data_IF_505635785439
#
_entry.id   IF_505635785439
#
_cell.length_a   1.000
_cell.length_b   1.000
_cell.length_c   1.000
_cell.angle_alpha   90.00
_cell.angle_beta   90.00
_cell.angle_gamma   90.00
#
_symmetry.space_group_name_H-M   'P 1'
#
loop_
_entity.id
_entity.type
_entity.pdbx_description
1 polymer ?
2 branched ?
3 non-polymer ?
4 non-polymer ?
5 water ?
#
# COMPACT_ATOMS: atom_id res chain seq x y z
N UNK A 6 14.93 4.17 20.39
CA UNK A 6 13.55 4.51 20.84
C UNK A 6 12.74 3.21 20.86
N UNK A 7 11.81 3.08 21.81
CA UNK A 7 10.88 1.91 21.88
C UNK A 7 9.46 2.28 21.47
N UNK A 8 8.76 1.35 20.82
CA UNK A 8 7.46 1.58 20.26
C UNK A 8 6.50 0.41 20.53
N UNK A 9 5.23 0.73 20.57
CA UNK A 9 4.16 -0.24 20.59
C UNK A 9 3.25 -0.04 19.39
N UNK A 10 2.61 -1.13 19.03
CA UNK A 10 1.62 -1.10 17.96
C UNK A 10 0.41 -0.34 18.47
N UNK A 11 0.05 0.70 17.73
CA UNK A 11 -1.09 1.56 18.04
C UNK A 11 -2.31 1.14 17.25
N UNK A 12 -2.13 0.87 15.96
CA UNK A 12 -3.22 0.46 15.11
C UNK A 12 -2.72 -0.59 14.14
N UNK A 13 -3.60 -1.51 13.82
CA UNK A 13 -3.30 -2.56 12.83
C UNK A 13 -4.54 -2.95 12.04
N UNK A 14 -4.36 -3.05 10.73
CA UNK A 14 -5.42 -3.47 9.83
C UNK A 14 -4.92 -4.68 9.06
N UNK A 15 -5.56 -5.80 9.29
CA UNK A 15 -5.24 -7.06 8.60
C UNK A 15 -6.29 -7.46 7.57
N UNK A 16 -7.38 -6.70 7.45
CA UNK A 16 -8.42 -6.93 6.45
C UNK A 16 -9.01 -8.34 6.60
N UNK A 17 -9.16 -8.79 7.85
CA UNK A 17 -9.72 -10.13 8.11
C UNK A 17 -11.15 -10.29 7.68
N UNK A 18 -11.84 -9.17 7.57
CA UNK A 18 -13.22 -9.15 7.17
C UNK A 18 -13.50 -8.11 6.11
N UNK A 19 -14.43 -8.41 5.23
CA UNK A 19 -14.91 -7.46 4.20
C UNK A 19 -15.51 -6.14 4.77
N UNK A 20 -15.98 -6.15 6.02
CA UNK A 20 -16.53 -4.92 6.59
C UNK A 20 -15.46 -3.85 6.86
N UNK A 21 -14.19 -4.24 6.93
CA UNK A 21 -13.11 -3.26 7.08
C UNK A 21 -12.95 -2.45 5.82
N UNK A 22 -13.31 -3.00 4.68
CA UNK A 22 -13.01 -2.31 3.40
C UNK A 22 -13.79 -0.99 3.27
N UNK A 23 -14.92 -0.86 3.97
CA UNK A 23 -15.68 0.40 3.90
C UNK A 23 -14.99 1.61 4.54
N UNK A 24 -13.97 1.35 5.35
CA UNK A 24 -13.17 2.40 5.95
C UNK A 24 -12.13 2.97 4.98
N UNK A 25 -11.96 2.35 3.80
CA UNK A 25 -10.94 2.79 2.82
C UNK A 25 -11.62 3.44 1.63
N UNK A 26 -10.95 4.46 1.10
CA UNK A 26 -11.48 5.13 -0.08
C UNK A 26 -10.38 5.33 -1.12
N UNK A 27 -10.83 5.58 -2.34
CA UNK A 27 -9.97 5.91 -3.46
C UNK A 27 -9.66 7.38 -3.39
N UNK A 28 -8.40 7.71 -3.16
CA UNK A 28 -8.04 9.12 -2.98
C UNK A 28 -7.41 9.74 -4.22
N UNK A 29 -7.28 8.99 -5.29
CA UNK A 29 -6.88 9.50 -6.60
C UNK A 29 -5.82 8.73 -7.31
N UNK A 30 -5.40 9.26 -8.45
CA UNK A 30 -4.39 8.64 -9.29
C UNK A 30 -3.47 9.74 -9.84
N UNK A 31 -2.36 9.30 -10.40
CA UNK A 31 -1.45 10.17 -11.18
C UNK A 31 -0.81 9.33 -12.28
N UNK A 32 -1.18 9.58 -13.55
CA UNK A 32 -0.64 8.86 -14.70
C UNK A 32 -0.90 7.34 -14.61
N UNK A 33 -2.01 6.96 -13.96
CA UNK A 33 -2.49 5.58 -13.88
C UNK A 33 -3.99 5.62 -13.65
N UNK A 34 -4.61 4.45 -13.68
CA UNK A 34 -6.06 4.35 -13.60
C UNK A 34 -6.43 3.18 -12.68
N UNK A 35 -7.54 3.34 -12.00
CA UNK A 35 -8.24 2.23 -11.35
C UNK A 35 -9.22 1.62 -12.32
N UNK A 36 -9.41 0.31 -12.21
CA UNK A 36 -10.54 -0.36 -12.85
C UNK A 36 -11.81 -0.22 -12.00
N UNK A 37 -12.80 -1.05 -12.33
CA UNK A 37 -14.13 -1.04 -11.71
C UNK A 37 -14.49 -2.50 -11.40
N UNK A 38 -14.59 -2.91 -10.13
CA UNK A 38 -14.47 -2.02 -8.96
C UNK A 38 -13.04 -1.56 -8.73
N UNK A 39 -12.89 -0.37 -8.18
CA UNK A 39 -11.55 0.17 -7.89
C UNK A 39 -10.88 -0.59 -6.76
N UNK A 40 -11.62 -0.80 -5.69
CA UNK A 40 -11.13 -1.38 -4.46
C UNK A 40 -12.16 -2.39 -3.98
N UNK A 41 -11.72 -3.56 -3.59
CA UNK A 41 -12.60 -4.57 -3.02
C UNK A 41 -11.88 -5.48 -2.05
N UNK A 42 -12.62 -6.22 -1.23
CA UNK A 42 -12.04 -7.25 -0.41
C UNK A 42 -11.69 -8.50 -1.20
N UNK A 43 -10.59 -9.12 -0.80
CA UNK A 43 -10.19 -10.44 -1.30
C UNK A 43 -9.92 -11.33 -0.10
N UNK A 44 -10.65 -12.46 -0.02
CA UNK A 44 -10.49 -13.36 1.11
C UNK A 44 -9.47 -14.47 0.98
N UNK A 45 -8.85 -14.64 -0.19
CA UNK A 45 -7.77 -15.65 -0.30
C UNK A 45 -6.39 -15.04 0.01
N UNK A 46 -6.12 -13.93 -0.62
CA UNK A 46 -4.81 -13.33 -0.47
C UNK A 46 -4.69 -12.80 0.97
N UNK A 47 -3.64 -13.19 1.66
CA UNK A 47 -3.32 -12.67 2.99
C UNK A 47 -4.34 -13.02 4.05
N UNK A 48 -5.10 -14.09 3.85
CA UNK A 48 -6.33 -14.41 4.61
C UNK A 48 -7.25 -13.22 4.78
N UNK A 49 -7.42 -12.47 3.69
CA UNK A 49 -8.13 -11.21 3.70
C UNK A 49 -7.14 -10.10 3.43
N UNK A 50 -7.36 -9.37 2.34
CA UNK A 50 -6.48 -8.28 1.91
C UNK A 50 -7.31 -7.29 1.09
N UNK A 51 -6.79 -6.07 1.00
CA UNK A 51 -7.38 -5.03 0.19
C UNK A 51 -6.90 -5.18 -1.25
N UNK A 52 -7.83 -5.39 -2.17
CA UNK A 52 -7.53 -5.57 -3.58
C UNK A 52 -7.77 -4.26 -4.34
N UNK A 53 -6.72 -3.74 -4.95
CA UNK A 53 -6.76 -2.57 -5.84
C UNK A 53 -6.71 -3.09 -7.25
N UNK A 54 -7.69 -2.74 -8.08
CA UNK A 54 -7.69 -3.13 -9.50
C UNK A 54 -7.12 -1.97 -10.29
N UNK A 55 -5.94 -2.17 -10.86
CA UNK A 55 -5.16 -1.07 -11.43
C UNK A 55 -4.86 -1.28 -12.88
N UNK A 56 -4.52 -0.17 -13.54
CA UNK A 56 -3.98 -0.20 -14.89
C UNK A 56 -2.85 0.80 -14.95
N UNK A 57 -1.61 0.30 -14.96
CA UNK A 57 -0.42 1.14 -15.04
C UNK A 57 0.16 0.96 -16.47
N UNK A 58 0.28 2.02 -17.23
CA UNK A 58 0.78 1.90 -18.61
C UNK A 58 2.24 1.54 -18.79
N UNK A 59 3.04 1.85 -17.78
CA UNK A 59 4.46 1.58 -17.70
C UNK A 59 5.30 2.44 -18.64
N UNK A 60 4.83 3.64 -18.95
CA UNK A 60 5.59 4.59 -19.82
C UNK A 60 6.41 5.62 -19.07
N UNK A 61 6.10 5.92 -17.81
CA UNK A 61 6.82 6.94 -17.08
C UNK A 61 7.29 6.42 -15.73
N UNK A 62 8.00 7.29 -15.01
CA UNK A 62 8.66 6.93 -13.76
C UNK A 62 7.77 6.99 -12.53
N UNK A 63 6.59 7.56 -12.65
CA UNK A 63 5.69 7.73 -11.53
C UNK A 63 4.24 7.58 -11.97
N UNK A 64 3.70 6.37 -11.77
CA UNK A 64 2.37 6.00 -12.16
C UNK A 64 1.69 5.47 -10.88
N UNK A 65 0.80 6.30 -10.35
CA UNK A 65 0.35 6.19 -8.97
C UNK A 65 -1.14 5.92 -8.85
N UNK A 66 -1.52 4.99 -7.97
CA UNK A 66 -2.92 4.89 -7.50
C UNK A 66 -2.86 4.98 -5.97
N UNK A 67 -3.88 5.53 -5.35
CA UNK A 67 -3.84 5.84 -3.92
C UNK A 67 -5.12 5.44 -3.22
N UNK A 68 -4.97 4.84 -2.03
CA UNK A 68 -6.09 4.51 -1.18
C UNK A 68 -5.82 5.14 0.19
N UNK A 69 -6.87 5.37 0.97
CA UNK A 69 -6.74 6.04 2.23
C UNK A 69 -7.71 5.51 3.28
N UNK A 70 -7.35 5.72 4.54
CA UNK A 70 -8.20 5.39 5.68
C UNK A 70 -7.97 6.41 6.79
N UNK A 71 -8.99 6.73 7.58
CA UNK A 71 -8.77 7.52 8.79
C UNK A 71 -8.24 6.63 9.92
N UNK A 72 -7.35 7.21 10.70
CA UNK A 72 -6.76 6.58 11.85
C UNK A 72 -6.76 7.62 12.95
N UNK A 73 -7.56 7.38 13.98
CA UNK A 73 -7.68 8.38 15.04
C UNK A 73 -6.36 8.68 15.75
N UNK A 74 -5.42 7.74 15.81
CA UNK A 74 -4.19 7.99 16.56
C UNK A 74 -3.04 8.42 15.70
N UNK A 75 -3.32 8.71 14.44
CA UNK A 75 -2.25 8.92 13.47
C UNK A 75 -1.28 10.00 13.89
N UNK A 76 -1.78 11.06 14.55
CA UNK A 76 -0.90 12.16 14.94
C UNK A 76 0.08 11.78 16.05
N UNK A 77 -0.10 10.59 16.66
CA UNK A 77 0.81 10.10 17.73
C UNK A 77 1.83 9.12 17.17
N UNK A 78 1.67 8.75 15.91
CA UNK A 78 2.51 7.68 15.35
C UNK A 78 3.75 8.14 14.65
N UNK A 79 4.72 7.23 14.54
CA UNK A 79 6.03 7.52 14.03
C UNK A 79 6.60 6.46 13.08
N UNK A 80 5.95 5.29 13.01
CA UNK A 80 6.38 4.24 12.06
C UNK A 80 5.14 3.62 11.44
N UNK A 81 5.19 3.49 10.10
CA UNK A 81 4.19 2.79 9.32
C UNK A 81 4.85 1.61 8.64
N UNK A 82 4.17 0.48 8.63
CA UNK A 82 4.54 -0.68 7.84
C UNK A 82 3.34 -1.23 7.12
N UNK A 83 3.55 -1.74 5.90
CA UNK A 83 2.53 -2.49 5.18
C UNK A 83 3.19 -3.38 4.16
N UNK A 84 2.43 -4.33 3.65
CA UNK A 84 2.86 -5.23 2.60
C UNK A 84 2.06 -5.00 1.34
N UNK A 85 2.75 -5.17 0.21
CA UNK A 85 2.14 -5.16 -1.11
C UNK A 85 2.38 -6.55 -1.73
N UNK A 86 1.33 -7.14 -2.30
CA UNK A 86 1.45 -8.39 -3.07
C UNK A 86 1.00 -8.16 -4.50
N UNK A 87 1.77 -8.69 -5.45
CA UNK A 87 1.45 -8.65 -6.87
C UNK A 87 1.53 -10.08 -7.41
N UNK A 88 0.51 -10.55 -8.10
CA UNK A 88 0.60 -11.90 -8.67
C UNK A 88 1.93 -12.16 -9.38
N UNK A 89 2.51 -13.34 -9.17
CA UNK A 89 3.81 -13.70 -9.73
C UNK A 89 3.72 -14.12 -11.21
N UNK A 90 3.18 -13.25 -12.02
CA UNK A 90 3.08 -13.53 -13.45
C UNK A 90 4.46 -13.41 -14.10
N UNK A 91 4.79 -14.36 -14.97
CA UNK A 91 6.09 -14.30 -15.63
C UNK A 91 6.20 -13.11 -16.56
N UNK A 92 7.37 -12.47 -16.58
CA UNK A 92 7.62 -11.45 -17.57
C UNK A 92 7.42 -10.02 -17.10
N UNK A 93 6.89 -9.85 -15.89
CA UNK A 93 6.71 -8.52 -15.35
C UNK A 93 8.07 -7.81 -15.20
N UNK A 94 8.09 -6.56 -15.63
CA UNK A 94 9.28 -5.70 -15.53
C UNK A 94 8.89 -4.36 -14.92
N UNK A 95 9.86 -3.75 -14.27
CA UNK A 95 9.77 -2.42 -13.74
C UNK A 95 10.01 -2.32 -12.26
N UNK A 96 9.70 -1.16 -11.69
CA UNK A 96 10.02 -0.84 -10.32
C UNK A 96 8.75 -0.35 -9.60
N UNK A 97 8.63 -0.69 -8.31
CA UNK A 97 7.62 -0.13 -7.46
C UNK A 97 8.31 0.94 -6.59
N UNK A 98 7.62 2.03 -6.37
CA UNK A 98 8.05 3.17 -5.56
C UNK A 98 6.99 3.54 -4.56
N UNK A 99 6.60 2.57 -3.70
CA UNK A 99 5.50 2.82 -2.77
C UNK A 99 5.87 3.82 -1.68
N UNK A 100 4.89 4.61 -1.25
CA UNK A 100 5.11 5.55 -0.17
C UNK A 100 3.79 5.76 0.59
N UNK A 101 3.69 6.84 1.35
CA UNK A 101 2.41 7.18 2.00
C UNK A 101 2.36 8.68 2.24
N UNK A 102 1.18 9.15 2.64
CA UNK A 102 0.93 10.59 2.87
C UNK A 102 0.06 10.74 4.11
N UNK A 103 0.36 11.72 4.96
CA UNK A 103 -0.49 12.10 6.10
C UNK A 103 -1.30 13.33 5.71
N UNK A 104 -2.53 13.38 6.15
CA UNK A 104 -3.44 14.48 5.76
C UNK A 104 -4.40 14.74 6.93
N UNK A 105 -4.90 15.97 7.14
CA UNK A 105 -4.54 17.23 6.47
C UNK A 105 -3.07 17.56 6.40
N UNK A 106 -2.72 18.38 5.42
CA UNK A 106 -1.37 18.85 5.22
C UNK A 106 -0.65 18.24 4.04
N UNK A 107 -1.20 17.16 3.47
CA UNK A 107 -0.56 16.43 2.38
C UNK A 107 0.96 16.27 2.60
N UNK A 108 1.27 15.64 3.73
CA UNK A 108 2.64 15.42 4.19
C UNK A 108 3.17 14.10 3.64
N UNK A 109 4.01 14.18 2.63
CA UNK A 109 4.48 13.00 1.93
C UNK A 109 5.54 12.35 2.80
N UNK A 110 5.41 11.07 3.05
CA UNK A 110 6.38 10.33 3.86
C UNK A 110 6.96 9.13 3.13
N UNK A 111 8.21 8.81 3.45
CA UNK A 111 8.85 7.66 2.84
C UNK A 111 9.18 7.73 1.35
N UNK A 112 9.28 8.92 0.75
CA UNK A 112 9.50 8.97 -0.70
C UNK A 112 10.82 8.28 -1.05
N UNK A 113 10.73 7.30 -1.93
CA UNK A 113 11.87 6.54 -2.48
C UNK A 113 12.64 5.77 -1.42
N UNK A 114 11.96 5.46 -0.31
CA UNK A 114 12.63 4.70 0.75
C UNK A 114 12.44 3.19 0.67
N UNK A 115 11.46 2.73 -0.10
CA UNK A 115 11.14 1.32 -0.19
C UNK A 115 11.00 0.86 -1.65
N UNK A 116 11.85 1.41 -2.52
CA UNK A 116 11.77 1.10 -3.95
C UNK A 116 12.28 -0.30 -4.20
N UNK A 117 11.67 -0.99 -5.13
CA UNK A 117 11.93 -2.41 -5.40
C UNK A 117 11.74 -2.71 -6.86
N UNK A 118 12.74 -3.36 -7.44
CA UNK A 118 12.62 -3.84 -8.83
C UNK A 118 11.77 -5.12 -8.70
N UNK A 119 10.76 -5.28 -9.55
CA UNK A 119 9.84 -6.40 -9.48
C UNK A 119 10.52 -7.73 -9.94
N UNK A 120 11.65 -7.63 -10.63
CA UNK A 120 12.25 -8.80 -11.25
C UNK A 120 12.96 -9.67 -10.24
N UNK A 121 13.44 -9.04 -9.17
CA UNK A 121 14.18 -9.72 -8.09
C UNK A 121 13.49 -9.46 -6.73
N UNK A 122 12.46 -10.28 -6.47
CA UNK A 122 11.48 -10.06 -5.39
C UNK A 122 11.30 -11.32 -4.58
N UNK A 123 11.03 -11.18 -3.28
CA UNK A 123 10.59 -12.35 -2.47
C UNK A 123 9.23 -12.81 -2.97
N UNK A 124 8.90 -14.08 -2.77
CA UNK A 124 7.58 -14.59 -3.12
C UNK A 124 6.88 -15.15 -1.89
N UNK A 125 5.57 -15.10 -1.91
CA UNK A 125 4.74 -15.65 -0.85
C UNK A 125 3.60 -16.39 -1.51
N UNK A 126 3.12 -17.44 -0.86
CA UNK A 126 2.09 -18.26 -1.47
C UNK A 126 0.76 -18.17 -0.69
N UNK A 127 -0.32 -17.98 -1.43
CA UNK A 127 -1.68 -18.07 -0.89
C UNK A 127 -2.51 -18.89 -1.86
N UNK A 128 -3.14 -19.94 -1.35
CA UNK A 128 -4.06 -20.72 -2.18
C UNK A 128 -3.41 -21.45 -3.34
N UNK A 129 -2.16 -21.90 -3.16
CA UNK A 129 -1.39 -22.48 -4.23
C UNK A 129 -0.95 -21.51 -5.33
N UNK A 130 -1.23 -20.21 -5.18
CA UNK A 130 -0.73 -19.19 -6.11
C UNK A 130 0.39 -18.40 -5.46
N UNK A 131 1.36 -17.99 -6.29
CA UNK A 131 2.52 -17.22 -5.83
C UNK A 131 2.30 -15.74 -6.09
N UNK A 132 2.82 -14.92 -5.18
CA UNK A 132 2.82 -13.47 -5.28
C UNK A 132 4.21 -12.93 -5.00
N UNK A 133 4.62 -11.95 -5.77
CA UNK A 133 5.74 -11.10 -5.39
C UNK A 133 5.37 -10.29 -4.17
N UNK A 134 6.27 -10.21 -3.19
CA UNK A 134 5.98 -9.57 -1.91
C UNK A 134 6.93 -8.41 -1.70
N UNK A 135 6.40 -7.24 -1.31
CA UNK A 135 7.18 -6.03 -1.10
C UNK A 135 6.76 -5.47 0.26
N UNK A 136 7.71 -5.36 1.15
CA UNK A 136 7.44 -4.79 2.44
C UNK A 136 7.80 -3.34 2.41
N UNK A 137 6.96 -2.52 3.03
CA UNK A 137 7.19 -1.10 3.12
C UNK A 137 7.26 -0.71 4.61
N UNK A 138 8.38 -0.06 4.97
CA UNK A 138 8.57 0.50 6.32
C UNK A 138 8.98 1.96 6.20
N UNK A 139 8.22 2.84 6.83
CA UNK A 139 8.43 4.26 6.81
C UNK A 139 8.48 4.85 8.20
N UNK A 140 9.58 5.53 8.54
CA UNK A 140 9.65 6.33 9.76
C UNK A 140 9.32 7.77 9.47
N UNK A 141 8.59 8.38 10.36
CA UNK A 141 8.21 9.80 10.27
C UNK A 141 8.08 10.46 11.68
N UNK A 142 7.92 11.79 11.72
CA UNK A 142 7.75 12.48 13.00
C UNK A 142 6.30 12.60 13.38
N UNK A 143 6.03 12.67 14.69
CA UNK A 143 4.69 12.96 15.15
C UNK A 143 4.27 14.28 14.45
N UNK A 144 3.11 14.24 13.81
CA UNK A 144 2.65 15.35 13.00
C UNK A 144 1.30 15.78 13.52
N UNK A 145 1.23 16.98 14.09
CA UNK A 145 -0.03 17.48 14.64
C UNK A 145 -1.15 17.58 13.60
N UNK A 146 -2.35 17.25 14.02
CA UNK A 146 -3.54 17.51 13.23
C UNK A 146 -3.82 16.52 12.11
N UNK A 147 -2.95 15.52 11.89
CA UNK A 147 -3.24 14.55 10.83
C UNK A 147 -4.23 13.50 11.30
N UNK A 148 -5.06 13.03 10.36
CA UNK A 148 -6.13 12.10 10.68
C UNK A 148 -6.33 11.03 9.63
N UNK A 149 -5.78 11.20 8.43
CA UNK A 149 -5.89 10.29 7.29
C UNK A 149 -4.53 9.78 6.86
N UNK A 150 -4.42 8.47 6.63
CA UNK A 150 -3.27 7.86 5.97
C UNK A 150 -3.64 7.47 4.55
N UNK A 151 -2.88 8.00 3.58
CA UNK A 151 -2.98 7.62 2.21
C UNK A 151 -1.79 6.71 1.89
N UNK A 152 -2.07 5.57 1.31
CA UNK A 152 -1.06 4.65 0.83
C UNK A 152 -0.96 4.82 -0.67
N UNK A 153 0.24 5.15 -1.15
CA UNK A 153 0.49 5.34 -2.57
C UNK A 153 1.25 4.20 -3.17
N UNK A 154 0.61 3.50 -4.11
CA UNK A 154 1.18 2.38 -4.84
C UNK A 154 1.63 2.95 -6.19
N UNK A 155 2.92 2.96 -6.43
CA UNK A 155 3.51 3.68 -7.55
C UNK A 155 4.34 2.76 -8.40
N UNK A 156 4.04 2.72 -9.68
CA UNK A 156 4.85 2.02 -10.67
C UNK A 156 5.78 2.98 -11.42
N UNK A 157 6.90 2.43 -11.84
CA UNK A 157 7.96 3.11 -12.57
C UNK A 157 8.30 2.16 -13.68
N UNK A 158 7.82 2.46 -14.90
CA UNK A 158 7.96 1.58 -16.04
C UNK A 158 7.54 0.13 -15.78
N UNK A 159 6.50 0.02 -14.95
CA UNK A 159 5.87 -1.25 -14.58
C UNK A 159 4.52 -1.33 -15.31
N UNK A 160 4.52 -1.94 -16.50
CA UNK A 160 3.28 -2.13 -17.25
C UNK A 160 2.49 -3.26 -16.65
N UNK A 161 1.31 -2.96 -16.15
CA UNK A 161 0.53 -3.96 -15.41
C UNK A 161 -0.94 -3.57 -15.37
N UNK A 162 -1.77 -4.53 -15.71
CA UNK A 162 -3.22 -4.40 -15.70
C UNK A 162 -3.72 -5.62 -14.92
N UNK A 163 -4.09 -5.38 -13.67
CA UNK A 163 -4.60 -6.41 -12.80
C UNK A 163 -4.61 -5.99 -11.36
N UNK A 164 -4.75 -6.96 -10.46
CA UNK A 164 -4.85 -6.64 -9.03
C UNK A 164 -3.53 -6.45 -8.32
N UNK A 165 -3.51 -5.52 -7.37
CA UNK A 165 -2.39 -5.33 -6.45
C UNK A 165 -3.02 -5.35 -5.03
N UNK A 166 -2.43 -6.09 -4.08
CA UNK A 166 -3.05 -6.25 -2.77
C UNK A 166 -2.21 -5.53 -1.73
N UNK A 167 -2.90 -4.93 -0.74
CA UNK A 167 -2.29 -4.35 0.44
C UNK A 167 -2.73 -5.15 1.67
N UNK A 168 -1.82 -5.37 2.58
CA UNK A 168 -2.15 -6.10 3.80
C UNK A 168 -1.25 -5.64 4.95
N UNK A 169 -1.64 -5.99 6.18
CA UNK A 169 -0.78 -5.86 7.36
C UNK A 169 -0.34 -4.41 7.58
N UNK A 170 -1.30 -3.50 7.55
CA UNK A 170 -1.03 -2.10 7.79
C UNK A 170 -0.86 -1.92 9.29
N UNK A 171 0.32 -1.47 9.70
CA UNK A 171 0.69 -1.31 11.12
C UNK A 171 1.21 0.08 11.39
N UNK A 172 0.72 0.70 12.47
CA UNK A 172 1.15 2.00 12.90
C UNK A 172 1.64 1.89 14.33
N UNK A 173 2.84 2.43 14.58
CA UNK A 173 3.52 2.33 15.88
C UNK A 173 3.68 3.72 16.48
N UNK A 174 3.55 3.78 17.80
CA UNK A 174 3.84 5.01 18.58
C UNK A 174 4.84 4.71 19.70
N UNK A 175 5.50 5.75 20.18
CA UNK A 175 6.40 5.63 21.33
C UNK A 175 5.74 5.17 22.64
N UNK A 176 6.43 4.33 23.42
CA UNK A 176 6.11 4.12 24.84
C UNK A 176 7.09 5.00 25.59
X LIG B 1 16.57 11.32 -9.63
X LIG B 1 15.94 11.67 -8.30
X LIG B 1 14.47 11.30 -8.31
X LIG B 1 13.79 11.86 -9.56
X LIG B 1 14.57 11.62 -10.86
X LIG B 1 13.96 12.24 -12.14
X LIG B 1 17.94 11.62 -9.56
X LIG B 1 16.09 13.07 -8.11
X LIG B 1 13.90 11.90 -7.15
X LIG B 1 12.53 11.34 -9.77
X LIG B 1 15.90 12.04 -10.65
X LIG B 1 13.67 13.64 -12.09
X LIG B 2 11.59 12.08 -9.00
X LIG B 2 10.36 12.03 -9.89
X LIG B 2 9.20 12.72 -9.21
X LIG B 2 9.05 12.15 -7.79
X LIG B 2 10.35 12.16 -6.99
X LIG B 2 10.18 11.44 -5.65
X LIG B 2 10.02 10.70 -10.23
X LIG B 2 8.04 12.58 -10.01
X LIG B 2 8.20 12.99 -7.11
X LIG B 2 11.40 11.54 -7.69
X LIG B 2 11.36 11.52 -4.88
X LIG B 3 6.82 12.63 -7.09
X LIG B 3 6.23 13.11 -5.77
X LIG B 3 4.72 12.82 -5.74
X LIG B 3 4.06 13.41 -6.98
X LIG B 3 4.79 12.95 -8.22
X LIG B 3 4.31 13.58 -9.56
X LIG B 3 6.41 14.50 -5.63
X LIG B 3 4.18 13.28 -4.53
X LIG B 3 2.76 12.89 -6.97
X LIG B 3 6.15 13.28 -8.13
X LIG B 3 4.31 14.98 -9.46
X LIG B 4 1.76 13.89 -7.04
X LIG B 4 0.43 13.12 -7.13
X LIG B 4 -0.74 14.08 -7.03
X LIG B 4 -0.65 15.01 -5.84
X LIG B 4 0.75 15.66 -5.87
X LIG B 4 1.02 16.65 -4.73
X LIG B 4 0.32 12.15 -6.08
X LIG B 4 -1.94 13.31 -7.07
X LIG B 4 -1.65 16.05 -5.91
X LIG B 4 1.77 14.66 -5.87
X LIG B 4 2.29 17.21 -4.93
X LIG B 5 -2.36 16.24 -4.70
X LIG B 5 -2.91 17.67 -4.70
X LIG B 5 -3.60 17.95 -3.39
X LIG B 5 -4.61 16.86 -3.13
X LIG B 5 -4.06 15.45 -3.35
X LIG B 5 -5.18 14.41 -3.24
X LIG B 5 -3.82 17.80 -5.79
X LIG B 5 -4.31 19.18 -3.47
X LIG B 5 -5.06 17.04 -1.82
X LIG B 5 -3.41 15.32 -4.60
X LIG B 5 -6.05 14.45 -4.34
X LIG C 1 -8.51 -6.98 10.96
X LIG C 1 -7.54 -6.14 11.54
X LIG C 1 -9.57 -6.08 10.44
X LIG C 1 -8.89 -5.25 9.58
X LIG C 1 -10.66 -6.80 9.64
X LIG C 1 -11.94 -6.23 9.81
X LIG D 1 11.45 -8.52 5.38
X LIG D 1 12.00 -9.59 4.63
X LIG D 1 10.71 -9.11 6.56
X LIG D 1 11.57 -9.93 7.33
X LIG D 1 10.20 -7.97 7.35
X LIG D 1 8.95 -7.56 6.83
X LIG E 1 -4.71 -10.11 5.96
#
# INVERSE_FOLDING_TARGET
MASNEARYVLAEEVDFSSPEEVKNWWNSGTWQAEFGSPDIEWNGEVGNGALQLNVKLPGKSDWEEVRVARKFERLSECEILEYDIYIPNVEGLKGRLRPYAVLNPGWVKIGLDMNNANVESAEIITFGGKEYRRFHVRIEFDRTAGVKELHIGVVGDHLRYDGPIFIDNVRLYKRTGGM
BMA C1 C2 C3 C4 C5 C6 O1 O2 O3 O4 O5 O6
BMA C1 C2 C3 C4 C5 C6 O2 O3 O4 O5 O6
BMA C1 C2 C3 C4 C5 C6 O2 O3 O4 O5 O6
BMA C1 C2 C3 C4 C5 C6 O2 O3 O4 O5 O6
BMA C1 C2 C3 C4 C5 C6 O2 O3 O4 O5 O6
GOL C1 O1 C2 O2 C3 O3
GOL C1 O1 C2 O2 C3 O3
CA CA
#
